data_IF_445095136939
#
_entry.id   IF_445095136939
#
_cell.length_a   1.000
_cell.length_b   1.000
_cell.length_c   1.000
_cell.angle_alpha   90.00
_cell.angle_beta   90.00
_cell.angle_gamma   90.00
#
_symmetry.space_group_name_H-M   'P 1'
#
loop_
_entity.id
_entity.type
_entity.pdbx_description
1 polymer ?
#
# COMPACT_ATOMS: atom_id res chain seq x y z
N UNK A 1 11.10 -12.22 -7.50
CA UNK A 1 10.59 -10.90 -6.81
C UNK A 1 9.37 -11.07 -5.95
N UNK A 2 9.53 -10.31 -4.90
CA UNK A 2 8.32 -10.47 -3.73
C UNK A 2 7.90 -8.98 -3.91
N UNK A 3 6.61 -8.62 -3.76
CA UNK A 3 5.77 -7.60 -3.32
C UNK A 3 4.67 -8.14 -2.00
N UNK A 4 4.33 -7.02 -1.42
CA UNK A 4 3.03 -6.74 -0.31
C UNK A 4 2.17 -6.09 -1.38
N UNK A 5 0.75 -6.49 -1.26
CA UNK A 5 -0.38 -6.25 -1.24
C UNK A 5 -0.81 -5.70 0.15
N UNK A 6 -0.89 -4.50 0.65
CA UNK A 6 -1.50 -3.96 1.45
C UNK A 6 -2.58 -3.48 1.34
N UNK A 7 -3.63 -4.12 2.11
CA UNK A 7 -5.16 -3.92 2.12
C UNK A 7 -5.72 -3.31 3.56
N UNK A 8 -7.04 -2.77 4.08
CA UNK A 8 -7.19 -2.27 4.88
C UNK A 8 -8.05 -3.44 5.56
N UNK A 9 -7.46 -4.11 6.95
CA UNK A 9 -8.07 -5.02 7.97
C UNK A 9 -9.90 -5.11 7.89
N UNK A 10 -10.40 -4.09 8.14
CA UNK A 10 -11.57 -4.03 8.18
C UNK A 10 -12.82 -4.08 6.87
N UNK A 11 -12.26 -3.67 5.73
CA UNK A 11 -13.28 -4.19 4.70
C UNK A 11 -13.30 -4.72 3.83
N UNK A 12 -14.52 -5.72 4.31
CA UNK A 12 -14.80 -7.10 4.13
C UNK A 12 -15.74 -7.26 3.24
N UNK A 13 -15.83 -6.80 1.68
CA UNK A 13 -16.67 -6.70 0.71
C UNK A 13 -16.51 -8.19 -0.53
N UNK A 14 -17.25 -8.71 -0.96
CA UNK A 14 -16.77 -9.20 -2.40
C UNK A 14 -16.07 -8.22 -3.64
N UNK A 15 -16.60 -7.27 -3.65
CA UNK A 15 -15.72 -6.57 -4.78
C UNK A 15 -14.37 -6.19 -4.46
N UNK A 16 -14.23 -5.54 -3.05
CA UNK A 16 -12.84 -5.62 -2.96
C UNK A 16 -11.92 -7.21 -2.67
N UNK A 17 -12.26 -8.15 -2.72
CA UNK A 17 -11.78 -9.61 -2.75
C UNK A 17 -11.50 -9.57 -4.26
N UNK A 18 -12.54 -9.32 -5.15
CA UNK A 18 -12.60 -9.65 -6.25
C UNK A 18 -11.14 -8.65 -7.62
N UNK A 19 -11.01 -7.09 -6.47
CA UNK A 19 -10.41 -6.41 -6.63
C UNK A 19 -8.74 -6.77 -6.21
N UNK A 20 -8.53 -7.39 -5.17
CA UNK A 20 -7.29 -7.71 -5.12
C UNK A 20 -7.23 -8.86 -5.19
N UNK A 21 -7.74 -9.96 -5.66
CA UNK A 21 -7.44 -11.43 -6.35
C UNK A 21 -6.98 -10.66 -7.96
N UNK A 22 -7.76 -10.22 -8.39
CA UNK A 22 -6.94 -9.34 -9.93
C UNK A 22 -5.58 -9.04 -10.01
N UNK A 23 -5.53 -8.08 -8.92
CA UNK A 23 -4.01 -7.34 -8.71
C UNK A 23 -2.83 -8.09 -8.57
N UNK A 24 -3.54 -9.61 -7.53
CA UNK A 24 -2.47 -10.37 -7.28
C UNK A 24 -2.33 -11.33 -8.40
N UNK A 25 -3.34 -12.21 -9.43
CA UNK A 25 -3.00 -12.54 -10.55
C UNK A 25 -2.03 -11.51 -11.88
N UNK A 26 -2.27 -10.31 -11.83
CA UNK A 26 -1.63 -9.42 -12.07
C UNK A 26 -0.05 -9.65 -12.25
N UNK A 27 0.02 -9.44 -10.93
CA UNK A 27 1.65 -9.69 -10.39
C UNK A 27 2.30 -11.24 -10.77
N UNK A 28 1.28 -12.58 -11.05
CA UNK A 28 1.65 -14.02 -10.83
C UNK A 28 1.79 -14.04 -12.39
N UNK A 29 1.39 -13.08 -13.38
CA UNK A 29 1.65 -12.95 -14.75
C UNK A 29 3.13 -12.97 -15.19
N UNK A 30 4.00 -11.62 -14.03
CA UNK A 30 5.06 -11.04 -14.32
C UNK A 30 5.97 -12.39 -13.80
N UNK A 31 5.66 -13.08 -12.82
CA UNK A 31 6.65 -14.17 -11.75
C UNK A 31 6.66 -13.42 -10.36
N UNK A 32 6.12 -12.58 -10.13
CA UNK A 32 6.06 -11.70 -9.02
C UNK A 32 5.24 -12.56 -8.00
N UNK A 33 5.72 -13.02 -6.63
CA UNK A 33 5.08 -13.29 -5.55
C UNK A 33 4.53 -12.10 -4.78
N UNK A 34 3.23 -12.69 -4.73
CA UNK A 34 2.61 -11.36 -3.82
C UNK A 34 1.63 -12.56 -2.63
N UNK A 35 2.20 -11.57 -1.44
CA UNK A 35 1.98 -11.75 -0.35
C UNK A 35 0.89 -10.58 0.20
N UNK A 36 -0.51 -11.02 0.42
CA UNK A 36 -1.22 -10.19 0.91
C UNK A 36 -1.51 -9.58 2.16
N UNK A 37 -1.57 -8.58 2.92
CA UNK A 37 -1.33 -8.40 4.29
C UNK A 37 -1.85 -7.08 4.05
N UNK A 38 -2.86 -7.05 5.92
CA UNK A 38 -3.66 -6.19 6.45
C UNK A 38 -2.96 -4.89 6.92
N UNK A 39 -3.26 -3.27 7.17
CA UNK A 39 -2.69 -2.35 7.75
C UNK A 39 -2.63 -2.95 9.01
N UNK A 40 -3.41 -3.80 10.27
CA UNK A 40 -3.33 -4.35 11.30
C UNK A 40 -2.37 -5.12 11.58
N UNK A 41 -1.67 -6.58 10.58
CA UNK A 41 -0.70 -7.04 10.44
C UNK A 41 0.46 -6.23 10.77
N UNK A 42 0.40 -5.10 9.74
CA UNK A 42 2.01 -4.19 9.80
C UNK A 42 1.93 -2.79 10.35
N UNK A 43 1.68 -3.52 12.08
CA UNK A 43 1.49 -2.25 13.03
C UNK A 43 3.21 -1.79 12.73
N UNK A 44 2.76 -0.40 13.24
CA UNK A 44 4.35 0.24 13.09
C UNK A 44 4.95 0.63 14.63
N UNK A 45 5.77 -0.32 15.07
CA UNK A 45 6.16 0.07 15.91
C UNK A 45 7.06 1.63 15.90
N UNK A 46 6.72 2.44 17.10
CA UNK A 46 7.83 3.65 17.12
C UNK A 46 9.45 2.86 17.65
N UNK A 47 10.33 3.20 17.18
CA UNK A 47 11.74 3.74 17.20
C UNK A 47 12.14 1.98 16.31
N UNK A 48 11.65 1.39 16.00
CA UNK A 48 12.07 0.20 15.07
C UNK A 48 12.37 0.84 13.51
N UNK A 49 13.31 0.24 13.22
CA UNK A 49 13.73 0.32 11.78
C UNK A 49 13.47 -0.85 11.09
N UNK A 50 13.00 -1.99 11.63
CA UNK A 50 12.62 -3.29 10.64
C UNK A 50 11.15 -3.67 10.89
N UNK A 51 10.90 -4.57 10.05
CA UNK A 51 9.90 -5.47 10.47
C UNK A 51 10.19 -6.67 10.57
N UNK A 52 9.04 -7.81 11.25
CA UNK A 52 9.99 -8.94 11.67
C UNK A 52 9.23 -10.03 10.73
N UNK A 53 10.42 -10.42 10.00
CA UNK A 53 10.41 -11.54 8.38
C UNK A 53 10.85 -11.11 7.01
N UNK A 54 10.66 -11.66 6.41
CA UNK A 54 11.42 -11.30 4.86
C UNK A 54 10.38 -10.03 4.40
N UNK A 55 11.56 -8.89 3.95
CA UNK A 55 11.46 -7.43 3.53
C UNK A 55 10.82 -7.85 1.77
N UNK A 56 9.63 -7.23 1.53
CA UNK A 56 9.34 -7.24 -0.05
C UNK A 56 10.31 -6.45 -1.01
N UNK A 57 10.13 -6.24 -2.46
CA UNK A 57 11.22 -5.81 -3.16
C UNK A 57 9.98 -4.55 -3.18
N UNK A 58 8.53 -4.70 -3.26
CA UNK A 58 8.02 -3.30 -3.14
C UNK A 58 7.04 -3.66 -2.54
N UNK A 59 5.73 -2.30 -2.32
CA UNK A 59 4.34 -2.41 -1.84
C UNK A 59 3.57 -2.25 -2.85
N UNK A 60 2.22 -2.82 -2.78
CA UNK A 60 1.11 -1.77 -3.57
C UNK A 60 0.18 -1.89 -2.27
N UNK A 61 0.40 -0.70 -1.78
CA UNK A 61 -0.69 -0.19 -0.64
C UNK A 61 -1.99 0.27 -1.56
N UNK A 62 -2.94 -0.67 -1.22
CA UNK A 62 -4.26 -0.51 -1.31
C UNK A 62 -5.21 -0.06 -0.31
N UNK A 63 -4.89 0.71 0.73
CA UNK A 63 -5.37 1.34 1.86
C UNK A 63 -4.84 2.62 1.65
N UNK A 64 -5.86 3.61 2.82
CA UNK A 64 -5.78 5.13 2.85
C UNK A 64 -5.06 5.36 4.22
N UNK A 65 -4.54 4.08 5.16
CA UNK A 65 -3.10 4.54 6.30
C UNK A 65 -2.04 5.52 5.46
N UNK A 66 -2.13 6.42 5.78
CA UNK A 66 -1.24 7.51 4.98
C UNK A 66 -0.12 7.47 5.72
N UNK A 67 -0.09 7.24 7.18
CA UNK A 67 0.53 6.71 8.27
C UNK A 67 1.65 5.69 8.05
N UNK A 68 0.96 4.48 7.53
CA UNK A 68 1.87 3.03 7.51
C UNK A 68 2.49 3.11 5.94
N UNK A 69 1.48 4.06 5.07
CA UNK A 69 2.34 4.34 3.70
C UNK A 69 4.17 4.76 4.13
N UNK A 70 3.67 6.15 4.75
CA UNK A 70 4.76 6.71 4.92
C UNK A 70 6.14 6.12 5.39
N UNK A 71 5.43 5.50 6.54
CA UNK A 71 6.43 4.68 7.60
C UNK A 71 7.48 3.37 6.24
N UNK A 72 6.18 2.63 5.64
CA UNK A 72 7.15 1.52 4.66
C UNK A 72 7.96 2.34 3.59
N UNK A 73 7.69 3.58 3.36
CA UNK A 73 8.32 4.79 2.54
C UNK A 73 9.76 5.19 3.15
N UNK A 74 9.97 5.72 4.63
CA UNK A 74 10.99 5.65 5.08
C UNK A 74 11.67 4.59 5.57
N UNK A 75 11.17 3.69 5.14
CA UNK A 75 11.77 2.32 5.31
C UNK A 75 13.11 2.15 4.36
N UNK A 76 12.48 3.10 2.59
CA UNK A 76 12.99 2.48 1.91
C UNK A 76 12.61 1.63 0.67
N UNK A 77 11.61 1.37 0.97
CA UNK A 77 10.37 0.65 0.42
C UNK A 77 9.84 1.08 -0.41
N UNK A 78 10.01 1.06 -2.03
CA UNK A 78 9.12 1.52 -3.24
C UNK A 78 7.62 0.64 -2.98
N UNK A 79 6.77 2.17 -2.76
CA UNK A 79 5.32 2.03 -2.06
C UNK A 79 4.68 2.63 -3.70
N UNK A 80 3.54 1.60 -3.99
CA UNK A 80 2.48 1.91 -4.84
C UNK A 80 1.07 1.59 -4.83
N UNK A 81 0.63 2.73 -4.29
CA UNK A 81 0.58 4.27 -4.58
C UNK A 81 1.45 4.81 -3.22
N UNK A 82 1.86 5.77 -4.01
CA UNK A 82 2.88 6.62 -2.48
C UNK A 82 2.19 7.34 -1.35
N UNK A 83 2.51 7.77 -0.81
CA UNK A 83 1.48 8.64 0.35
C UNK A 83 1.01 9.34 0.21
N UNK A 84 2.26 10.79 -0.69
CA UNK A 84 2.17 11.41 -1.12
C UNK A 84 0.42 11.84 -2.28
N UNK A 85 0.43 10.94 -3.19
CA UNK A 85 -0.62 10.72 -4.32
C UNK A 85 -1.49 10.60 -3.58
N UNK A 86 -1.56 9.33 -2.34
CA UNK A 86 -3.06 9.21 -1.48
C UNK A 86 -3.60 10.43 -0.59
N UNK A 87 -2.23 11.14 0.01
CA UNK A 87 -2.48 12.38 0.54
C UNK A 87 -3.15 13.51 -0.15
N UNK A 88 -3.01 13.58 -1.44
CA UNK A 88 -3.41 14.98 -2.53
C UNK A 88 -5.05 14.21 -3.17
N UNK A 89 -4.53 13.11 -3.08
CA UNK A 89 -6.53 12.25 -4.29
C UNK A 89 -7.10 12.17 -3.30
N UNK A 90 -6.98 11.66 -1.74
CA UNK A 90 -8.54 11.36 -1.28
C UNK A 90 -9.28 12.53 -0.54
N UNK A 91 -8.46 13.79 -0.81
CA UNK A 91 -9.00 15.23 -0.11
C UNK A 91 -9.38 15.67 -1.45
N UNK A 92 -10.58 15.41 -1.48
CA UNK A 92 -11.37 16.53 -2.56
C UNK A 92 -10.34 18.19 -2.86
N UNK A 93 -10.31 18.82 -1.57
CA UNK A 93 -9.52 20.42 -1.69
C UNK A 93 -8.21 20.13 -2.18
N UNK A 94 -7.37 18.91 -1.51
CA UNK A 94 -6.19 19.18 -2.07
C UNK A 94 -6.03 18.82 -3.28
N UNK A 95 -6.56 17.85 -3.86
CA UNK A 95 -6.96 17.72 -5.31
C UNK A 95 -7.00 18.90 -6.03
N UNK A 96 -7.94 19.37 -6.09
CA UNK A 96 -8.04 20.69 -6.50
C UNK A 96 -6.80 21.75 -6.50
N UNK A 97 -6.24 21.74 -5.63
CA UNK A 97 -5.25 22.88 -5.34
C UNK A 97 -3.91 22.28 -6.28
N UNK A 98 -3.91 21.26 -6.05
CA UNK A 98 -3.02 20.28 -6.93
C UNK A 98 -3.24 20.74 -8.42
N UNK A 99 -4.19 20.29 -9.22
CA UNK A 99 -4.90 21.00 -10.35
C UNK A 99 -5.13 22.10 -10.62
N UNK A 100 -5.51 23.03 -9.99
CA UNK A 100 -4.68 24.84 -10.01
C UNK A 100 -3.45 24.98 -10.70
N UNK A 101 -2.50 23.93 -10.38
CA UNK A 101 -0.99 24.29 -10.78
C UNK A 101 -1.16 23.71 -12.42
N UNK A 102 -1.86 23.55 -13.06
CA UNK A 102 -1.27 23.01 -14.66
C UNK A 102 -2.54 23.48 -15.35
#
# INVERSE_FOLDING_TARGET
>A
MNAWLVVNHFVRAEKFETLYALLTDACARFDIQTEVRTNAELLVEIGTSSFSGPRPDFVLFWDKDLNLCRHLENLGLPVFNSADAIEICDNKNRTLLALERH
#
